data_IF_950175984845
#
_entry.id   IF_950175984845
#
_cell.length_a   1.000
_cell.length_b   1.000
_cell.length_c   1.000
_cell.angle_alpha   90.00
_cell.angle_beta   90.00
_cell.angle_gamma   90.00
#
_symmetry.space_group_name_H-M   'P 1'
#
loop_
_entity.id
_entity.type
_entity.pdbx_description
1 polymer ?
#
# COMPACT_ATOMS: atom_id res chain seq x y z
N UNK A 1 9.04 -4.96 -0.44
CA UNK A 1 8.05 -3.98 0.53
C UNK A 1 6.91 -3.64 -0.35
N UNK A 2 5.58 -4.38 0.41
CA UNK A 2 4.61 -4.73 -0.18
C UNK A 2 3.46 -3.02 -0.40
N UNK A 3 2.69 -3.42 0.61
CA UNK A 3 1.73 -2.59 0.89
C UNK A 3 1.80 -0.51 1.69
N UNK A 4 3.59 -0.74 2.09
CA UNK A 4 3.96 -0.17 2.65
C UNK A 4 4.69 0.80 1.93
N UNK A 5 4.80 0.41 0.53
CA UNK A 5 6.09 0.49 -0.66
C UNK A 5 5.68 2.42 -0.83
N UNK A 6 4.54 3.10 -0.92
CA UNK A 6 3.96 4.21 -1.16
C UNK A 6 4.71 5.17 -0.26
N UNK A 7 4.38 4.81 1.07
CA UNK A 7 4.91 5.68 2.37
C UNK A 7 5.78 5.94 2.48
N UNK A 8 6.97 4.54 2.03
CA UNK A 8 8.41 4.17 2.27
C UNK A 8 9.26 5.21 0.94
N UNK A 9 8.47 5.01 -0.41
CA UNK A 9 9.05 6.21 -1.40
C UNK A 9 8.75 7.37 -0.95
N UNK A 10 7.77 7.92 -0.43
CA UNK A 10 7.55 9.00 0.04
C UNK A 10 8.76 9.97 0.85
N UNK A 11 9.11 9.38 2.02
CA UNK A 11 10.26 9.08 2.98
C UNK A 11 11.53 9.36 2.35
N UNK A 12 12.07 8.38 1.22
CA UNK A 12 13.11 8.55 1.17
C UNK A 12 13.25 9.40 -0.51
N UNK A 13 12.06 10.26 -0.94
CA UNK A 13 12.20 11.49 -1.82
C UNK A 13 11.66 12.94 -1.12
N UNK A 14 11.39 12.74 0.38
CA UNK A 14 11.63 13.78 1.28
C UNK A 14 13.18 13.91 1.61
N UNK A 15 13.94 12.59 1.99
CA UNK A 15 15.46 12.88 2.05
C UNK A 15 16.04 13.23 1.02
N UNK A 16 16.32 12.93 -0.33
CA UNK A 16 16.73 13.40 -1.31
C UNK A 16 16.24 15.00 -1.60
N UNK A 17 15.00 15.23 -1.01
CA UNK A 17 14.62 16.49 -1.40
C UNK A 17 15.59 17.69 -0.36
N UNK A 18 15.89 16.93 0.72
CA UNK A 18 16.90 17.31 1.60
C UNK A 18 18.25 18.22 1.89
N UNK A 19 18.74 17.03 -0.04
CA UNK A 19 20.08 17.37 -0.04
C UNK A 19 20.05 18.11 -1.63
N UNK A 20 18.73 17.62 -2.23
CA UNK A 20 18.57 18.75 -3.50
C UNK A 20 18.10 19.79 -3.05
N UNK A 21 18.52 21.11 -3.17
CA UNK A 21 17.53 22.17 -3.20
C UNK A 21 17.32 22.60 -4.24
N UNK A 22 15.84 23.04 -4.26
CA UNK A 22 15.00 23.97 -5.18
C UNK A 22 14.77 22.77 -6.63
N UNK A 23 14.31 21.76 -6.24
CA UNK A 23 13.99 20.14 -7.05
C UNK A 23 12.58 20.10 -6.84
N UNK A 24 12.04 18.70 -7.83
CA UNK A 24 10.90 18.59 -7.95
C UNK A 24 11.03 17.09 -7.85
N UNK A 25 10.03 16.60 -7.26
CA UNK A 25 10.52 14.68 -7.65
C UNK A 25 8.95 14.16 -7.27
N UNK A 26 8.90 13.24 -8.71
CA UNK A 26 7.43 12.77 -8.69
C UNK A 26 7.78 11.27 -8.11
N UNK A 27 6.55 10.72 -7.26
CA UNK A 27 6.54 9.75 -6.94
C UNK A 27 5.41 8.95 -7.45
N UNK A 28 5.56 7.67 -8.06
CA UNK A 28 4.69 7.15 -8.55
C UNK A 28 4.63 5.44 -8.04
N UNK A 29 3.17 5.47 -7.62
CA UNK A 29 3.12 4.26 -7.49
C UNK A 29 2.08 3.04 -8.08
N UNK A 30 2.52 2.15 -8.24
CA UNK A 30 1.72 0.92 -8.87
C UNK A 30 1.44 -0.38 -8.17
N UNK A 31 0.19 -0.63 -7.97
CA UNK A 31 0.10 -2.33 -7.59
C UNK A 31 -0.48 -2.67 -8.42
N UNK A 32 0.22 -3.93 -9.67
CA UNK A 32 -0.47 -4.72 -10.58
C UNK A 32 -0.32 -6.17 -9.61
N UNK A 33 -1.92 -6.40 -9.48
CA UNK A 33 -2.61 -7.43 -8.69
C UNK A 33 -2.60 -8.65 -9.97
N UNK A 34 -1.57 -9.52 -10.22
CA UNK A 34 -1.54 -10.67 -10.83
C UNK A 34 -3.16 -10.95 -11.45
N UNK A 35 -3.69 -11.36 -12.11
CA UNK A 35 -5.07 -11.75 -12.69
C UNK A 35 -4.90 -13.37 -12.22
N UNK A 36 -4.65 -13.73 -11.61
CA UNK A 36 -5.17 -15.16 -10.79
C UNK A 36 -6.19 -15.14 -10.03
N UNK A 37 -7.21 -15.57 -11.20
CA UNK A 37 -8.58 -15.76 -9.95
C UNK A 37 -8.49 -16.99 -9.68
N UNK A 38 -8.16 -17.13 -8.42
CA UNK A 38 -7.88 -18.70 -7.59
C UNK A 38 -9.55 -19.22 -7.68
N UNK A 39 -9.42 -20.53 -8.99
CA UNK A 39 -10.11 -21.47 -9.26
C UNK A 39 -11.04 -22.02 -8.41
N UNK A 40 -9.85 -22.30 -7.26
CA UNK A 40 -10.25 -23.58 -6.07
C UNK A 40 -11.18 -23.25 -5.73
N UNK A 41 -11.75 -24.43 -4.95
CA UNK A 41 -13.13 -24.40 -4.04
C UNK A 41 -13.10 -23.51 -2.49
N UNK A 42 -11.59 -23.69 -2.19
CA UNK A 42 -11.20 -22.92 -0.61
C UNK A 42 -11.89 -21.59 -0.90
N UNK A 43 -13.14 -20.93 -0.04
CA UNK A 43 -13.54 -19.52 0.09
C UNK A 43 -12.63 -18.83 0.72
N UNK A 44 -11.58 -18.71 1.53
CA UNK A 44 -10.81 -18.05 2.21
C UNK A 44 -9.19 -17.54 1.13
N UNK A 45 -9.31 -18.81 0.44
CA UNK A 45 -8.15 -18.23 -0.81
C UNK A 45 -8.67 -17.30 -1.73
N UNK A 46 -10.15 -17.23 -1.81
CA UNK A 46 -10.79 -15.77 -2.53
C UNK A 46 -10.68 -15.18 -1.91
N UNK A 47 -10.57 -14.65 -0.77
CA UNK A 47 -9.97 -12.92 -0.02
C UNK A 47 -8.78 -12.38 -0.70
N UNK A 48 -7.87 -12.96 -1.15
CA UNK A 48 -6.85 -11.65 -1.88
C UNK A 48 -7.08 -10.94 -2.81
N UNK A 49 -8.19 -11.83 -3.82
CA UNK A 49 -8.22 -11.44 -4.99
C UNK A 49 -9.38 -9.95 -4.91
N UNK A 50 -10.36 -10.24 -3.84
CA UNK A 50 -11.32 -9.12 -3.30
C UNK A 50 -10.15 -7.56 -2.37
N UNK A 51 -9.52 -8.29 -1.90
CA UNK A 51 -8.40 -7.41 -1.00
C UNK A 51 -7.14 -6.81 -1.88
N UNK A 52 -6.57 -7.73 -2.58
CA UNK A 52 -6.05 -6.72 -3.30
C UNK A 52 -6.52 -6.26 -4.50
N UNK A 53 -6.59 -5.15 -5.16
CA UNK A 53 -7.08 -4.42 -6.31
C UNK A 53 -5.74 -3.72 -6.75
N UNK A 54 -6.33 -3.60 -7.97
CA UNK A 54 -4.52 -3.04 -8.68
C UNK A 54 -5.14 -1.42 -9.16
N UNK A 55 -4.27 -0.69 -9.21
CA UNK A 55 -4.51 0.70 -9.11
C UNK A 55 -2.75 1.25 -8.91
N UNK A 56 -3.28 2.53 -9.08
CA UNK A 56 -2.02 3.72 -9.50
C UNK A 56 -2.23 5.16 -8.55
N UNK A 57 -1.17 5.46 -7.86
CA UNK A 57 -1.48 6.85 -7.76
C UNK A 57 0.18 7.54 -7.85
N UNK A 58 0.22 9.31 -8.46
CA UNK A 58 1.08 9.45 -8.54
C UNK A 58 1.48 10.90 -7.54
N UNK A 59 2.39 11.01 -6.83
CA UNK A 59 2.08 12.14 -6.28
C UNK A 59 3.80 13.30 -6.54
N UNK A 60 3.50 14.64 -6.48
CA UNK A 60 4.36 15.36 -7.07
C UNK A 60 5.04 16.30 -5.69
N UNK A 61 5.93 15.88 -5.35
CA UNK A 61 6.71 16.50 -4.04
C UNK A 61 7.79 18.03 -4.62
N UNK A 62 7.48 19.11 -3.64
CA UNK A 62 8.64 20.12 -3.92
C UNK A 62 9.21 20.67 -2.67
N UNK A 63 10.52 21.52 -2.80
CA UNK A 63 11.25 21.72 -2.03
C UNK A 63 11.33 23.37 -2.27
N UNK A 64 10.56 24.21 -3.51
CA UNK A 64 10.92 25.46 -3.68
C UNK A 64 10.01 25.98 -3.25
N UNK A 65 10.50 27.50 -3.10
CA UNK A 65 10.21 28.50 -2.14
C UNK A 65 8.64 28.75 -2.42
N UNK A 66 8.60 28.42 -4.06
CA UNK A 66 7.30 28.93 -5.15
C UNK A 66 6.41 27.94 -5.28
N UNK A 67 6.46 26.91 -4.88
CA UNK A 67 5.30 25.76 -4.76
C UNK A 67 4.82 25.97 -3.38
N UNK A 68 5.21 26.74 -2.31
CA UNK A 68 4.81 26.18 -1.38
C UNK A 68 3.33 26.59 -0.78
N UNK A 69 3.26 28.31 -2.05
CA UNK A 69 1.37 28.67 -1.80
C UNK A 69 0.23 27.89 -2.55
N UNK A 70 0.96 26.90 -3.61
CA UNK A 70 0.15 26.23 -4.48
C UNK A 70 0.21 24.36 -3.74
N UNK A 71 0.82 24.20 -2.66
CA UNK A 71 1.26 22.63 -2.39
C UNK A 71 -0.04 22.49 -1.69
N UNK A 72 -0.84 21.11 -1.93
CA UNK A 72 -1.97 20.90 -1.37
C UNK A 72 -2.04 20.64 0.38
N UNK A 73 -0.67 19.83 0.54
CA UNK A 73 -0.29 18.92 1.55
C UNK A 73 1.47 19.18 1.91
N UNK A 74 1.41 19.44 3.10
CA UNK A 74 2.96 19.31 3.95
C UNK A 74 3.42 18.32 4.46
N UNK A 75 5.02 17.95 4.65
CA UNK A 75 5.21 16.28 4.90
C UNK A 75 6.10 16.45 5.94
N UNK A 76 5.38 16.80 7.13
CA UNK A 76 5.71 17.17 8.59
C UNK A 76 6.39 15.97 9.25
N UNK A 77 5.95 14.59 9.72
CA UNK A 77 6.55 13.65 10.36
C UNK A 77 6.43 12.28 9.35
N UNK A 78 6.92 11.65 9.45
CA UNK A 78 6.98 9.95 9.07
C UNK A 78 7.49 8.98 9.41
N UNK A 79 6.75 8.43 10.25
CA UNK A 79 7.10 7.17 11.23
C UNK A 79 7.18 6.09 10.92
N UNK A 80 7.76 4.82 11.04
CA UNK A 80 8.13 3.71 10.36
C UNK A 80 8.05 2.54 11.25
N UNK A 81 7.39 2.22 11.76
CA UNK A 81 7.63 0.57 12.69
C UNK A 81 7.78 -0.37 12.06
N UNK A 82 8.61 -0.80 12.62
CA UNK A 82 9.16 -2.47 12.01
C UNK A 82 8.96 -3.99 13.13
N UNK A 83 7.89 -4.91 12.72
CA UNK A 83 7.84 -5.88 13.43
C UNK A 83 7.92 -7.03 12.66
N UNK A 84 8.63 -7.30 11.95
CA UNK A 84 9.18 -8.07 10.82
C UNK A 84 9.69 -9.20 11.87
N UNK A 85 10.21 -9.54 13.25
CA UNK A 85 10.32 -10.07 14.00
C UNK A 85 9.44 -10.58 14.46
N UNK A 86 7.68 -10.28 14.66
CA UNK A 86 7.00 -11.16 15.11
C UNK A 86 6.30 -12.58 13.99
N UNK A 87 6.03 -13.55 14.77
CA UNK A 87 5.89 -14.50 13.72
C UNK A 87 4.42 -14.19 13.62
N UNK A 88 3.60 -13.90 14.01
CA UNK A 88 2.26 -13.96 13.68
C UNK A 88 1.71 -12.74 12.74
N UNK A 89 2.61 -11.49 13.02
CA UNK A 89 2.69 -10.96 11.59
C UNK A 89 3.61 -10.98 10.20
N UNK A 90 4.58 -12.29 10.63
CA UNK A 90 5.55 -12.39 9.31
C UNK A 90 4.10 -13.58 8.83
N UNK A 91 3.28 -14.18 9.34
CA UNK A 91 2.33 -15.56 9.25
C UNK A 91 1.18 -14.47 8.24
N UNK A 92 1.23 -13.32 8.69
CA UNK A 92 -0.40 -12.35 8.54
C UNK A 92 -0.58 -12.72 6.80
N UNK A 93 -0.08 -12.67 5.92
CA UNK A 93 -0.09 -13.68 4.30
C UNK A 93 0.95 -13.44 3.98
N UNK A 94 0.69 -15.30 3.56
CA UNK A 94 1.63 -16.21 2.53
C UNK A 94 1.11 -16.59 1.66
N UNK A 95 1.61 -17.01 0.75
CA UNK A 95 1.51 -17.97 -0.66
C UNK A 95 1.54 -19.62 0.15
N UNK A 96 0.26 -20.34 -0.58
CA UNK A 96 0.02 -21.75 -0.30
C UNK A 96 -1.15 -22.49 -1.29
N UNK A 97 -0.33 -23.61 -2.17
CA UNK A 97 -1.80 -24.46 -2.70
C UNK A 97 -2.53 -24.66 -2.16
N UNK A 98 -3.70 -25.29 -2.80
CA UNK A 98 -5.08 -26.02 -2.25
C UNK A 98 -4.20 -27.64 -2.38
N UNK A 99 -5.57 -28.18 -2.37
CA UNK A 99 -5.43 -29.87 -2.91
C UNK A 99 -5.63 -30.10 -4.60
N UNK A 100 -6.09 -29.09 -5.04
CA UNK A 100 -5.86 -29.20 -6.57
C UNK A 100 -4.43 -28.75 -7.06
N UNK A 101 -3.53 -28.25 -6.08
CA UNK A 101 -2.26 -27.51 -6.74
C UNK A 101 -2.36 -26.16 -6.91
N UNK A 102 -3.70 -25.49 -6.88
CA UNK A 102 -3.76 -24.09 -6.84
C UNK A 102 -3.00 -23.52 -6.11
N UNK A 103 -2.07 -22.24 -6.45
CA UNK A 103 -1.50 -21.68 -5.73
C UNK A 103 -2.65 -20.11 -5.40
N UNK A 104 -2.33 -19.78 -4.16
CA UNK A 104 -2.80 -18.46 -4.05
C UNK A 104 -2.11 -18.31 -2.74
N UNK A 105 -2.46 -16.31 -2.54
CA UNK A 105 -2.22 -15.95 -1.24
C UNK A 105 -3.74 -16.10 -0.45
N UNK A 106 -2.70 -16.27 1.28
CA UNK A 106 -3.77 -17.01 2.20
C UNK A 106 -3.64 -16.36 3.08
N UNK A 107 -4.70 -15.50 3.56
CA UNK A 107 -4.91 -14.42 4.47
C UNK A 107 -4.82 -15.20 6.11
N UNK A 108 -3.98 -15.43 7.07
CA UNK A 108 -4.14 -15.74 8.19
C UNK A 108 -4.98 -15.10 9.62
N UNK A 109 -5.00 -16.02 10.52
CA UNK A 109 -5.78 -15.20 12.16
C UNK A 109 -5.65 -13.66 12.18
N UNK A 110 -4.25 -12.86 12.19
CA UNK A 110 -3.62 -11.77 12.48
C UNK A 110 -4.45 -11.13 11.47
N UNK A 111 -4.34 -11.24 10.40
CA UNK A 111 -5.33 -10.53 9.13
C UNK A 111 -6.68 -10.36 8.41
N UNK A 112 -6.99 -11.22 9.23
CA UNK A 112 -8.74 -11.88 9.59
C UNK A 112 -9.18 -11.41 10.58
N UNK A 113 -8.63 -11.61 11.91
CA UNK A 113 -9.08 -10.61 13.13
C UNK A 113 -9.17 -9.18 12.59
N UNK A 114 -7.90 -8.61 12.46
CA UNK A 114 -8.01 -7.02 11.86
C UNK A 114 -8.92 -6.97 11.24
N UNK A 115 -9.28 -7.38 9.91
CA UNK A 115 -10.12 -7.13 8.83
C UNK A 115 -11.80 -7.61 9.35
N UNK A 116 -12.37 -8.57 10.38
CA UNK A 116 -13.33 -8.55 10.70
C UNK A 116 -13.69 -7.26 12.34
N UNK A 117 -12.48 -7.34 12.88
CA UNK A 117 -12.84 -5.66 13.78
C UNK A 117 -12.84 -4.40 12.55
N UNK A 118 -12.29 -4.01 11.73
CA UNK A 118 -12.01 -2.76 10.80
C UNK A 118 -12.92 -2.87 9.72
N UNK A 119 -13.41 -3.88 9.25
CA UNK A 119 -14.05 -3.39 8.15
C UNK A 119 -15.49 -2.78 8.27
N UNK A 120 -16.56 -2.69 9.23
CA UNK A 120 -17.09 -2.48 9.65
C UNK A 120 -16.86 -0.63 9.64
N UNK A 121 -15.62 -0.08 9.30
CA UNK A 121 -15.00 1.31 10.13
C UNK A 121 -14.80 1.82 9.21
N UNK A 122 -14.18 0.73 8.17
CA UNK A 122 -13.88 1.34 6.71
C UNK A 122 -14.92 1.57 5.40
N UNK A 123 -15.73 2.96 6.63
CA UNK A 123 -16.26 3.84 5.38
C UNK A 123 -15.41 4.65 4.34
N UNK A 124 -14.70 3.75 3.67
CA UNK A 124 -13.68 4.39 2.14
C UNK A 124 -12.53 5.33 2.95
N UNK A 125 -11.56 4.82 2.63
CA UNK A 125 -10.72 5.89 2.14
C UNK A 125 -10.09 5.49 0.91
N UNK A 126 -10.76 5.97 0.07
CA UNK A 126 -10.61 6.87 -1.61
C UNK A 126 -9.82 7.91 -0.77
N UNK A 127 -8.47 7.95 -1.34
CA UNK A 127 -7.82 9.53 -1.04
C UNK A 127 -8.31 9.78 -2.59
N UNK A 128 -9.42 10.31 -2.56
CA UNK A 128 -9.26 11.41 -3.81
C UNK A 128 -8.12 12.37 -3.60
N UNK A 129 -7.49 12.76 -4.95
CA UNK A 129 -7.03 14.14 -4.87
C UNK A 129 -6.36 13.74 -6.42
N UNK A 130 -7.15 14.41 -7.67
CA UNK A 130 -7.56 15.43 -8.30
C UNK A 130 -6.37 14.89 -9.72
N UNK A 131 -7.23 14.40 -10.94
CA UNK A 131 -6.58 14.82 -12.19
C UNK A 131 -7.18 16.09 -12.46
N UNK A 132 -6.95 17.00 -12.59
CA UNK A 132 -7.65 18.03 -12.95
C UNK A 132 -7.37 17.95 -14.82
N UNK A 133 -8.50 17.55 -15.86
CA UNK A 133 -8.38 18.42 -16.81
C UNK A 133 -10.12 18.92 -16.83
#
# INVERSE_FOLDING_TARGET
MGCSAGILSIYLTKDLLKVHKNSLALVLSMEAATPNGYGGKKKLMHLPSILFQMGEAAILLSNRKQDKGIAKYEVEHLVRTHIGSDDEAYQSVFQKSDEDGIETLVATKALKTNLSALGPMQKGFIMYQISRR
#
